data_IF_200615622348
#
_entry.id   IF_200615622348
#
_cell.length_a   1.000
_cell.length_b   1.000
_cell.length_c   1.000
_cell.angle_alpha   90.00
_cell.angle_beta   90.00
_cell.angle_gamma   90.00
#
_symmetry.space_group_name_H-M   'P 1'
#
loop_
_entity.id
_entity.type
_entity.pdbx_description
1 polymer ?
#
# COMPACT_ATOMS: atom_id res chain seq x y z
N UNK A 1 -0.77 -7.34 -22.80
CA UNK A 1 -2.22 -6.86 -22.38
C UNK A 1 -2.11 -7.57 -20.66
N UNK A 2 -1.73 -7.24 -20.03
CA UNK A 2 -1.28 -7.41 -18.26
C UNK A 2 -2.40 -6.72 -17.63
N UNK A 3 -2.91 -7.85 -17.31
CA UNK A 3 -4.33 -7.79 -16.21
C UNK A 3 -3.76 -7.02 -14.93
N UNK A 4 -4.05 -5.86 -14.27
CA UNK A 4 -3.99 -5.26 -13.24
C UNK A 4 -4.82 -6.05 -11.97
N UNK A 5 -3.69 -6.99 -11.68
CA UNK A 5 -4.01 -8.08 -10.46
C UNK A 5 -3.99 -7.02 -9.32
N UNK A 6 -5.00 -6.84 -8.59
CA UNK A 6 -5.49 -6.19 -7.01
C UNK A 6 -4.67 -7.22 -6.22
N UNK A 7 -3.81 -6.52 -5.19
CA UNK A 7 -3.20 -6.82 -3.87
C UNK A 7 -3.58 -6.38 -2.65
N UNK A 8 -3.58 -6.95 -1.47
CA UNK A 8 -3.77 -6.17 -0.24
C UNK A 8 -2.06 -5.51 0.32
N UNK A 9 -2.28 -5.05 0.86
CA UNK A 9 -1.38 -4.72 2.01
C UNK A 9 -0.67 -6.02 2.72
N UNK A 10 -1.68 -6.71 3.43
CA UNK A 10 -0.88 -7.52 4.21
C UNK A 10 -0.48 -8.95 3.23
N UNK A 11 -0.60 -8.68 2.10
CA UNK A 11 -0.23 -9.78 1.04
C UNK A 11 1.08 -9.26 1.06
N UNK A 12 1.33 -7.93 0.57
CA UNK A 12 2.60 -7.62 -0.18
C UNK A 12 3.74 -7.51 1.06
N UNK A 13 2.97 -7.36 2.12
CA UNK A 13 3.74 -7.68 3.13
C UNK A 13 4.26 -8.83 4.13
N UNK A 14 4.11 -9.87 3.22
CA UNK A 14 4.58 -11.29 3.42
C UNK A 14 5.77 -11.93 2.44
N UNK A 15 5.51 -10.91 1.46
CA UNK A 15 6.61 -11.10 0.28
C UNK A 15 7.66 -10.05 0.35
N UNK A 16 8.50 -10.69 1.30
CA UNK A 16 10.02 -9.74 2.18
C UNK A 16 10.89 -9.90 1.43
N UNK A 17 10.94 -11.45 0.92
CA UNK A 17 12.01 -11.77 0.45
C UNK A 17 12.47 -12.88 1.68
N UNK A 18 12.34 -13.19 2.55
CA UNK A 18 12.32 -14.15 3.49
C UNK A 18 11.90 -15.38 2.78
N UNK A 19 12.80 -16.33 3.18
CA UNK A 19 12.65 -17.87 2.91
C UNK A 19 12.25 -18.17 1.02
N UNK A 20 12.81 -17.64 0.57
CA UNK A 20 12.92 -17.64 -0.72
C UNK A 20 11.15 -16.84 -1.58
N UNK A 21 11.06 -16.14 -0.41
CA UNK A 21 9.72 -15.30 -1.14
C UNK A 21 10.22 -14.34 -1.87
N UNK A 22 9.60 -14.03 -2.90
CA UNK A 22 9.61 -12.89 -4.19
C UNK A 22 9.65 -11.80 -3.08
N UNK A 23 10.46 -10.67 -3.53
CA UNK A 23 10.54 -9.31 -3.07
C UNK A 23 9.46 -8.21 -3.75
N UNK A 24 8.41 -7.82 -3.37
CA UNK A 24 7.67 -7.13 -3.84
C UNK A 24 7.93 -5.62 -2.98
N UNK A 25 7.63 -4.74 -3.71
CA UNK A 25 7.61 -3.09 -3.24
C UNK A 25 6.48 -2.54 -3.51
N UNK A 26 6.18 -1.74 -2.90
CA UNK A 26 4.57 -0.55 -3.01
C UNK A 26 5.41 0.37 -3.64
N UNK A 27 4.91 1.23 -4.57
CA UNK A 27 4.88 2.57 -4.96
C UNK A 27 3.91 3.40 -5.62
N UNK A 28 3.01 4.28 -5.44
CA UNK A 28 2.40 5.41 -5.50
C UNK A 28 1.09 4.42 -5.57
N UNK A 29 0.91 3.55 -4.92
CA UNK A 29 -0.22 2.69 -4.68
C UNK A 29 0.11 1.45 -5.34
N UNK A 30 0.92 1.39 -6.57
CA UNK A 30 1.05 0.06 -7.69
C UNK A 30 2.29 -0.73 -6.47
N UNK A 31 1.92 -2.57 -6.94
CA UNK A 31 3.02 -3.41 -6.45
C UNK A 31 3.92 -3.90 -7.96
N UNK A 32 5.17 -3.94 -7.63
CA UNK A 32 6.65 -4.25 -8.20
C UNK A 32 7.04 -5.29 -8.05
N UNK A 33 7.32 -6.24 -8.39
CA UNK A 33 7.93 -7.73 -8.55
C UNK A 33 9.42 -7.27 -8.71
N UNK A 34 10.45 -7.15 -8.11
CA UNK A 34 12.02 -6.91 -8.29
C UNK A 34 12.90 -7.39 -7.84
N UNK A 35 12.21 -8.81 -7.41
CA UNK A 35 12.79 -10.39 -7.16
C UNK A 35 14.12 -10.35 -7.88
N UNK A 36 14.24 -10.12 -9.03
CA UNK A 36 15.38 -10.49 -9.97
C UNK A 36 16.42 -8.74 -10.15
N UNK A 37 15.38 -8.12 -10.25
CA UNK A 37 16.69 -6.64 -10.31
C UNK A 37 17.09 -6.75 -8.78
N UNK A 38 17.02 -7.16 -7.97
CA UNK A 38 17.67 -6.83 -6.18
C UNK A 38 18.62 -7.11 -6.38
N UNK A 39 19.45 -8.31 -7.17
CA UNK A 39 20.70 -8.30 -7.01
C UNK A 39 21.69 -7.63 -8.65
N UNK A 40 21.12 -6.93 -8.76
CA UNK A 40 21.15 -6.10 -9.93
C UNK A 40 21.12 -4.43 -9.91
N UNK A 41 20.76 -4.06 -8.15
CA UNK A 41 20.24 -2.87 -7.91
C UNK A 41 21.91 -1.94 -7.40
N UNK A 42 22.27 -1.28 -8.00
CA UNK A 42 23.30 -0.33 -7.83
C UNK A 42 23.65 0.07 -6.22
N UNK A 43 22.54 0.50 -5.52
CA UNK A 43 22.53 0.51 -4.58
C UNK A 43 22.68 -0.11 -3.18
N UNK A 44 22.83 -1.88 -3.52
CA UNK A 44 22.78 -3.01 -2.74
C UNK A 44 21.39 -3.42 -2.37
N UNK A 45 21.43 -4.63 -2.56
CA UNK A 45 19.98 -5.97 -1.97
C UNK A 45 19.36 -5.14 -0.92
N UNK A 46 20.08 -4.75 0.29
CA UNK A 46 19.90 -4.60 1.43
C UNK A 46 18.65 -3.65 1.82
N UNK A 47 19.18 -2.37 0.94
CA UNK A 47 17.93 -1.54 0.34
C UNK A 47 16.48 -1.58 0.41
N UNK A 48 16.76 -2.74 -0.93
CA UNK A 48 15.59 -3.21 -1.43
C UNK A 48 14.53 -4.16 -0.41
N UNK A 49 15.41 -4.87 0.01
CA UNK A 49 15.04 -5.36 1.09
C UNK A 49 14.71 -5.66 2.35
N UNK A 50 15.10 -4.14 2.79
CA UNK A 50 14.70 -3.68 3.80
C UNK A 50 12.99 -3.15 4.31
N UNK A 51 12.92 -2.32 2.99
CA UNK A 51 11.94 -1.37 2.47
C UNK A 51 10.59 -2.83 1.55
N UNK A 52 11.25 -3.97 1.71
CA UNK A 52 10.20 -4.81 1.12
C UNK A 52 8.77 -4.79 1.77
N UNK A 53 7.55 -5.08 0.94
CA UNK A 53 6.63 -5.10 1.78
C UNK A 53 5.75 -3.74 2.29
N UNK A 54 6.91 -2.39 1.92
CA UNK A 54 6.37 -1.61 2.30
C UNK A 54 6.05 -0.39 1.51
N UNK A 55 5.92 0.81 1.53
CA UNK A 55 5.78 1.75 0.91
C UNK A 55 7.10 2.54 0.34
N UNK A 56 8.01 2.23 -0.57
CA UNK A 56 9.29 2.92 -0.77
C UNK A 56 9.11 4.22 -1.39
N UNK A 57 7.80 4.77 -1.51
CA UNK A 57 8.20 6.30 -2.39
C UNK A 57 8.76 6.64 -1.73
N UNK A 58 8.52 7.11 -0.47
CA UNK A 58 9.74 7.99 0.75
C UNK A 58 10.99 7.75 0.10
N UNK A 59 11.74 6.17 0.05
CA UNK A 59 12.76 6.41 0.16
C UNK A 59 13.77 6.42 -1.51
N UNK A 60 12.81 6.27 -2.40
CA UNK A 60 12.76 6.20 -3.80
C UNK A 60 13.31 7.63 -4.17
N UNK A 61 12.59 8.36 -3.32
CA UNK A 61 12.41 9.90 -3.84
C UNK A 61 13.85 10.64 -3.25
N UNK A 62 14.27 9.77 -2.09
CA UNK A 62 15.18 10.58 -0.83
C UNK A 62 16.56 9.98 -1.58
N UNK A 63 16.40 8.72 -2.53
CA UNK A 63 17.41 7.98 -3.09
C UNK A 63 17.89 9.28 -4.16
N UNK A 64 17.19 9.82 -5.01
CA UNK A 64 17.48 10.95 -5.97
C UNK A 64 18.13 9.78 -7.06
N UNK A 65 16.86 8.93 -7.74
CA UNK A 65 16.90 8.19 -8.94
C UNK A 65 16.06 9.39 -10.49
N UNK A 66 17.43 8.53 -11.53
CA UNK A 66 17.26 9.40 -12.44
C UNK A 66 15.93 8.56 -13.34
N UNK A 67 15.33 9.74 -14.33
CA UNK A 67 14.27 9.15 -15.23
C UNK A 67 14.39 7.58 -16.00
N UNK A 68 15.46 6.77 -16.37
CA UNK A 68 16.03 5.65 -16.36
C UNK A 68 15.50 4.92 -15.54
N UNK A 69 15.93 4.57 -14.34
CA UNK A 69 15.27 3.91 -13.04
C UNK A 69 14.24 3.66 -13.02
N UNK A 70 12.98 5.10 -13.11
CA UNK A 70 11.20 4.71 -13.09
C UNK A 70 11.05 3.82 -14.31
N UNK A 71 11.60 4.42 -15.60
CA UNK A 71 11.25 3.43 -16.38
C UNK A 71 11.47 2.11 -16.35
N UNK A 72 12.40 1.47 -15.93
CA UNK A 72 13.01 0.01 -15.05
C UNK A 72 12.00 -0.38 -14.37
N UNK A 73 11.59 0.25 -13.25
CA UNK A 73 10.39 0.23 -12.30
C UNK A 73 9.11 0.48 -12.77
N UNK A 74 8.89 0.70 -13.99
CA UNK A 74 7.76 0.27 -14.53
C UNK A 74 7.56 -0.74 -15.46
N UNK A 75 8.76 -1.35 -16.02
CA UNK A 75 8.53 -2.85 -16.50
C UNK A 75 8.61 -3.91 -15.62
N UNK A 76 8.38 -3.50 -14.09
CA UNK A 76 8.56 -4.69 -13.29
C UNK A 76 7.01 -4.67 -12.49
N UNK A 77 6.19 -3.78 -12.83
CA UNK A 77 4.32 -3.96 -12.54
C UNK A 77 3.63 -5.00 -12.82
N UNK A 78 3.44 -5.57 -11.42
CA UNK A 78 3.06 -6.68 -11.52
C UNK A 78 1.27 -6.61 -11.45
N UNK A 79 1.00 -5.61 -10.29
CA UNK A 79 -0.12 -4.86 -9.71
C UNK A 79 -0.43 -3.90 -9.18
N UNK A 80 -1.79 -3.67 -8.75
CA UNK A 80 -2.62 -2.34 -7.68
C UNK A 80 -2.71 -2.98 -6.79
N UNK A 81 -2.80 -1.86 -5.03
CA UNK A 81 -3.35 -2.08 -4.19
C UNK A 81 -4.63 -2.29 -4.35
N UNK A 82 -5.25 -2.78 -3.45
CA UNK A 82 -7.18 -2.34 -3.05
C UNK A 82 -7.21 -1.50 -2.76
N UNK A 83 -8.59 -1.00 -3.36
CA UNK A 83 -8.98 0.88 -3.58
C UNK A 83 -9.09 0.86 -1.69
N UNK A 84 -9.50 -0.04 -0.80
CA UNK A 84 -9.73 0.27 0.52
C UNK A 84 -8.42 -0.05 0.97
N UNK A 85 -7.17 0.09 0.72
CA UNK A 85 -5.54 -0.06 1.70
C UNK A 85 -4.93 1.31 0.85
N UNK A 86 -5.43 1.85 -0.89
CA UNK A 86 -4.87 2.71 -1.28
C UNK A 86 -4.66 4.30 -0.66
N UNK A 87 -3.29 4.20 -0.13
CA UNK A 87 -2.95 5.46 0.38
C UNK A 87 -2.58 7.03 -0.29
N UNK A 88 -2.42 6.96 -1.39
CA UNK A 88 -2.55 8.19 -2.19
C UNK A 88 -3.66 8.18 -3.38
N UNK A 89 -3.70 9.22 -3.72
CA UNK A 89 -4.70 9.49 -5.28
C UNK A 89 -3.88 9.57 -6.52
N UNK A 90 -4.57 9.70 -7.12
CA UNK A 90 -3.89 9.44 -8.57
C UNK A 90 -2.98 10.54 -8.99
N UNK A 91 -3.25 12.03 -8.35
CA UNK A 91 -2.21 12.77 -8.24
C UNK A 91 -1.09 12.73 -7.61
N UNK A 92 -0.59 11.31 -6.73
CA UNK A 92 0.53 11.32 -5.57
C UNK A 92 0.48 11.95 -4.77
N UNK A 93 -0.94 12.68 -4.29
CA UNK A 93 -1.08 13.41 -2.75
C UNK A 93 -1.49 11.93 -1.88
N UNK A 94 -1.04 12.34 -0.68
CA UNK A 94 -1.30 11.35 0.36
C UNK A 94 -2.96 11.35 1.08
N UNK A 95 -3.25 10.59 0.51
CA UNK A 95 -4.86 10.76 1.09
C UNK A 95 -5.43 10.84 2.33
N UNK A 96 -5.68 12.13 2.58
CA UNK A 96 -6.10 11.74 4.29
C UNK A 96 -7.35 10.46 4.33
N UNK A 97 -6.98 9.64 5.17
CA UNK A 97 -7.29 7.73 5.14
C UNK A 97 -8.63 8.95 6.18
N UNK A 98 -10.07 8.75 5.46
CA UNK A 98 -10.90 9.24 6.44
C UNK A 98 -11.35 7.85 6.80
N UNK A 99 -11.38 7.74 8.32
CA UNK A 99 -11.80 6.00 8.32
C UNK A 99 -13.18 5.94 8.49
N UNK A 100 -13.51 5.06 7.50
CA UNK A 100 -14.85 4.55 7.17
C UNK A 100 -14.93 3.59 8.17
N UNK A 101 -16.16 4.85 9.28
CA UNK A 101 -16.61 3.48 10.25
C UNK A 101 -17.28 2.39 9.85
N UNK A 102 -17.20 1.30 9.92
CA UNK A 102 -17.74 0.44 9.66
C UNK A 102 -19.98 0.94 10.19
N UNK A 103 -20.21 1.21 8.43
CA UNK A 103 -21.68 1.91 8.79
C UNK A 103 -22.51 0.28 9.52
N UNK A 104 -22.90 0.60 10.64
CA UNK A 104 -23.60 -0.37 11.48
C UNK A 104 -23.81 -0.22 13.00
N UNK A 105 -24.48 1.35 13.68
CA UNK A 105 -25.83 1.24 14.23
C UNK A 105 -25.59 2.59 14.52
N UNK A 106 -26.38 3.41 13.69
CA UNK A 106 -27.70 4.38 13.91
C UNK A 106 -28.49 3.97 14.94
N UNK A 107 -28.52 3.32 16.31
CA UNK A 107 -29.54 3.77 17.32
C UNK A 107 -29.95 5.25 17.49
N UNK A 108 -31.33 5.04 16.68
CA UNK A 108 -31.52 6.40 17.16
C UNK A 108 -32.07 6.76 18.70
N UNK A 109 -31.42 7.54 19.37
CA UNK A 109 -31.76 7.47 21.10
C UNK A 109 -32.67 8.31 21.19
N UNK A 110 -33.68 8.27 19.71
CA UNK A 110 -35.49 8.72 19.85
C UNK A 110 -36.66 7.50 19.93
N UNK A 111 -36.53 6.69 21.42
CA UNK A 111 -37.75 6.35 21.89
C UNK A 111 -37.55 5.88 23.36
N UNK A 112 -37.90 6.54 24.13
CA UNK A 112 -38.62 6.61 25.88
C UNK A 112 -38.64 7.63 26.68
N UNK A 113 -39.32 8.08 26.19
CA UNK A 113 -39.98 9.05 27.48
C UNK A 113 -40.57 8.30 27.91
N UNK A 114 -41.12 8.61 29.62
CA UNK A 114 -41.73 7.46 30.32
C UNK A 114 -40.88 6.80 31.30
N UNK A 115 -39.92 7.35 32.25
CA UNK A 115 -40.36 6.55 33.36
C UNK A 115 -40.11 7.81 34.95
N UNK A 116 -41.24 7.49 35.28
CA UNK A 116 -41.31 7.78 36.67
C UNK A 116 -40.91 9.25 37.53
N UNK A 117 -42.08 10.02 37.04
CA UNK A 117 -42.10 11.30 38.13
C UNK A 117 -43.15 10.77 39.06
N UNK A 118 -43.17 9.94 39.57
CA UNK A 118 -43.86 10.00 41.01
C UNK A 118 -42.68 9.52 42.52
N UNK A 119 -42.75 11.00 43.05
CA UNK A 119 -41.97 11.60 43.47
C UNK A 119 -42.06 12.88 44.60
#
# INVERSE_FOLDING_TARGET
>A
MTEAVRYSRAEVAEKTGRNAAPVWIIYKDSVYDVTKYVAEHPGGPELVTDEAGTDCTKVFHEAGHTADAYTILAKYKIGELHEEEKHYDANGKKKKIVAVKPDGQTRTCLNKVTCGLLG
#
